data_IF_316460743660
#
_entry.id   IF_316460743660
#
_cell.length_a   1.000
_cell.length_b   1.000
_cell.length_c   1.000
_cell.angle_alpha   90.00
_cell.angle_beta   90.00
_cell.angle_gamma   90.00
#
_symmetry.space_group_name_H-M   'P 1'
#
loop_
_entity.id
_entity.type
_entity.pdbx_description
1 polymer ?
#
# COMPACT_ATOMS: atom_id res chain seq x y z
N UNK A 1 -7.46 2.74 -12.24
CA UNK A 1 -6.61 2.63 -11.17
C UNK A 1 -7.18 1.33 -10.31
N UNK A 2 -8.18 1.24 -9.73
CA UNK A 2 -8.95 -0.54 -9.72
C UNK A 2 -8.14 -2.02 -10.13
N UNK A 3 -8.13 -1.80 -11.16
CA UNK A 3 -7.76 -3.58 -11.85
C UNK A 3 -6.06 -3.38 -11.68
N UNK A 4 -5.82 -2.01 -12.26
CA UNK A 4 -3.80 -1.80 -11.89
C UNK A 4 -3.66 -2.19 -10.61
N UNK A 5 -4.11 -2.05 -9.51
CA UNK A 5 -4.21 -2.26 -8.34
C UNK A 5 -3.99 -3.91 -7.63
N UNK A 6 -5.42 -4.21 -8.49
CA UNK A 6 -5.54 -6.10 -8.52
C UNK A 6 -4.50 -6.62 -9.31
N UNK A 7 -4.18 -6.30 -10.56
CA UNK A 7 -3.50 -6.93 -10.91
C UNK A 7 -1.81 -6.62 -10.23
N UNK A 8 -1.84 -5.67 -9.95
CA UNK A 8 0.28 -5.85 -9.32
C UNK A 8 -0.01 -6.48 -8.07
N UNK A 9 -0.94 -5.93 -7.23
CA UNK A 9 -0.80 -6.78 -5.68
C UNK A 9 -1.65 -8.48 -6.38
N UNK A 10 -1.83 -8.43 -6.84
CA UNK A 10 -2.25 -10.25 -7.19
C UNK A 10 -0.90 -11.06 -7.54
N UNK A 11 -0.20 -10.36 -8.73
CA UNK A 11 1.10 -10.68 -9.11
C UNK A 11 2.02 -11.15 -7.72
N UNK A 12 1.62 -9.80 -6.98
CA UNK A 12 3.07 -9.75 -5.94
C UNK A 12 2.80 -10.95 -4.86
N UNK A 13 1.52 -10.89 -4.33
CA UNK A 13 1.25 -11.86 -3.00
C UNK A 13 1.05 -13.15 -3.93
N UNK A 14 0.76 -13.44 -5.03
CA UNK A 14 0.66 -14.83 -5.73
C UNK A 14 2.38 -15.65 -5.48
N UNK A 15 3.10 -15.09 -5.34
CA UNK A 15 4.71 -15.28 -5.07
C UNK A 15 4.73 -16.61 -3.67
N UNK A 16 3.61 -16.57 -2.65
CA UNK A 16 3.17 -17.45 -1.58
C UNK A 16 2.91 -18.49 -2.44
N UNK A 17 2.32 -18.55 -3.36
CA UNK A 17 1.99 -19.93 -4.44
C UNK A 17 2.98 -20.71 -5.13
N UNK A 18 3.72 -19.81 -5.62
CA UNK A 18 5.12 -20.36 -5.92
C UNK A 18 6.48 -20.84 -5.36
N UNK A 19 6.59 -20.28 -4.23
CA UNK A 19 7.22 -20.66 -3.17
C UNK A 19 7.34 -22.08 -2.81
N UNK A 20 6.28 -22.76 -2.99
CA UNK A 20 6.45 -24.36 -2.92
C UNK A 20 7.35 -24.75 -3.99
N UNK A 21 6.85 -24.78 -5.30
CA UNK A 21 7.29 -25.45 -6.73
C UNK A 21 8.76 -25.03 -6.37
N UNK A 22 9.36 -23.53 -6.22
CA UNK A 22 10.68 -23.12 -5.92
C UNK A 22 11.58 -24.05 -5.07
N UNK A 23 11.19 -24.20 -4.12
CA UNK A 23 11.65 -24.92 -2.87
C UNK A 23 11.91 -26.33 -3.45
N UNK A 24 10.52 -26.97 -4.03
CA UNK A 24 11.15 -28.65 -4.65
C UNK A 24 12.06 -28.90 -5.56
N UNK A 25 12.14 -27.65 -6.73
CA UNK A 25 12.90 -27.91 -7.57
C UNK A 25 14.25 -27.61 -7.33
N UNK A 26 14.88 -26.39 -6.82
CA UNK A 26 15.81 -25.90 -6.54
C UNK A 26 16.44 -26.43 -5.60
N UNK A 27 15.55 -27.20 -3.96
CA UNK A 27 16.28 -27.76 -3.12
C UNK A 27 16.55 -26.02 -2.35
N UNK A 28 16.52 -25.13 -2.20
CA UNK A 28 16.13 -23.66 -1.99
C UNK A 28 15.62 -23.89 -0.18
N UNK A 29 16.19 -23.21 0.67
CA UNK A 29 15.42 -23.32 2.14
C UNK A 29 14.66 -21.99 1.98
N UNK A 30 13.38 -22.20 2.61
CA UNK A 30 12.52 -21.11 2.44
C UNK A 30 13.16 -20.14 2.74
N UNK A 31 13.83 -19.88 3.91
CA UNK A 31 14.20 -18.80 4.43
C UNK A 31 14.96 -17.69 2.77
N UNK A 32 15.43 -18.81 2.34
CA UNK A 32 16.63 -17.91 1.30
C UNK A 32 15.04 -17.62 0.18
N UNK A 33 14.59 -18.66 -0.36
CA UNK A 33 13.41 -18.39 -1.35
C UNK A 33 12.40 -17.05 -1.00
N UNK A 34 11.93 -16.87 0.30
CA UNK A 34 11.32 -16.28 0.89
C UNK A 34 11.86 -14.65 0.91
N UNK A 35 13.08 -14.65 0.65
CA UNK A 35 13.87 -13.78 1.39
C UNK A 35 14.37 -12.48 -0.45
N UNK A 36 13.65 -13.40 -1.03
CA UNK A 36 13.54 -12.36 -2.55
C UNK A 36 12.35 -10.94 -2.44
N UNK A 37 10.85 -11.18 -1.75
CA UNK A 37 9.87 -10.74 -0.97
C UNK A 37 10.35 -9.69 -0.15
N UNK A 38 11.30 -9.88 1.11
CA UNK A 38 12.16 -9.13 1.86
C UNK A 38 12.67 -8.60 1.25
N UNK A 39 13.80 -8.71 -0.15
CA UNK A 39 14.71 -7.58 -0.41
C UNK A 39 13.71 -6.44 -1.61
N UNK A 40 12.33 -7.04 -1.84
CA UNK A 40 11.62 -6.54 -2.60
C UNK A 40 11.03 -5.32 -1.62
N UNK A 41 10.58 -5.69 -0.79
CA UNK A 41 10.21 -5.03 0.14
C UNK A 41 10.96 -3.80 0.97
N UNK A 42 11.76 -3.95 0.86
CA UNK A 42 13.55 -2.73 0.83
C UNK A 42 13.44 -1.80 -0.40
N UNK A 43 13.19 -2.28 -1.46
CA UNK A 43 13.61 -2.20 -2.82
C UNK A 43 12.35 -1.19 -3.01
N UNK A 44 11.17 -1.14 -2.56
CA UNK A 44 9.88 -0.60 -2.59
C UNK A 44 10.14 1.11 -1.85
N UNK A 45 10.61 0.39 -0.27
CA UNK A 45 10.62 1.50 0.47
C UNK A 45 12.30 2.62 -0.22
N UNK A 46 13.08 2.60 -0.68
CA UNK A 46 14.05 3.01 -1.26
C UNK A 46 13.42 4.08 -2.61
N UNK A 47 12.78 3.03 -3.81
CA UNK A 47 12.35 3.83 -4.88
C UNK A 47 10.73 4.55 -4.79
N UNK A 48 10.22 4.24 -3.21
CA UNK A 48 9.40 4.75 -3.14
C UNK A 48 9.26 6.53 -3.49
N UNK A 49 10.26 6.96 -2.79
CA UNK A 49 10.56 8.91 -2.69
C UNK A 49 10.79 9.16 -4.33
N UNK A 50 11.58 8.10 -4.85
CA UNK A 50 12.37 8.57 -6.46
C UNK A 50 10.91 8.39 -7.48
N UNK A 51 9.66 7.47 -6.99
CA UNK A 51 8.73 7.09 -7.78
C UNK A 51 7.92 8.73 -7.71
N UNK A 52 8.07 9.22 -6.23
CA UNK A 52 7.27 10.37 -6.31
C UNK A 52 8.13 11.62 -7.66
N UNK A 53 9.29 11.81 -7.30
CA UNK A 53 9.87 12.39 -7.79
C UNK A 53 9.41 12.47 -9.77
N UNK A 54 9.18 11.25 -9.95
CA UNK A 54 8.98 11.00 -11.57
C UNK A 54 7.75 11.05 -11.65
N UNK A 55 7.08 10.63 -11.13
CA UNK A 55 5.07 11.30 -10.79
C UNK A 55 4.97 12.50 -11.41
N UNK A 56 6.44 13.30 -10.63
CA UNK A 56 5.85 14.85 -10.65
C UNK A 56 6.35 15.09 -12.00
N UNK A 57 7.37 14.73 -12.38
CA UNK A 57 8.26 15.31 -13.35
C UNK A 57 7.50 14.79 -15.07
N UNK A 58 7.46 13.47 -14.75
CA UNK A 58 7.22 12.69 -16.30
C UNK A 58 5.44 12.24 -16.26
N UNK A 59 4.78 12.69 -15.34
CA UNK A 59 3.48 12.36 -15.02
C UNK A 59 2.85 11.14 -14.42
N UNK A 60 1.94 10.79 -14.11
CA UNK A 60 1.66 9.29 -13.31
C UNK A 60 1.29 8.57 -13.88
N UNK A 61 1.04 9.14 -15.73
CA UNK A 61 0.60 8.21 -16.74
C UNK A 61 1.96 7.52 -17.48
N UNK A 62 2.64 7.92 -17.16
CA UNK A 62 4.26 7.50 -17.93
C UNK A 62 4.64 6.53 -16.52
N UNK A 63 4.92 6.96 -15.41
CA UNK A 63 5.60 5.73 -14.70
C UNK A 63 4.58 4.48 -13.75
N UNK A 64 3.09 4.84 -14.54
CA UNK A 64 2.12 3.84 -14.51
C UNK A 64 2.93 2.72 -15.66
N UNK A 65 3.05 2.48 -16.92
CA UNK A 65 2.74 1.83 -17.58
C UNK A 65 4.70 1.72 -17.77
N UNK A 66 5.62 2.44 -17.78
CA UNK A 66 6.72 1.79 -17.13
C UNK A 66 6.73 1.00 -15.94
N UNK A 67 5.95 1.09 -15.09
CA UNK A 67 5.88 0.25 -13.67
C UNK A 67 5.10 -1.59 -14.10
N UNK A 68 3.86 -1.03 -15.51
CA UNK A 68 3.23 -2.02 -15.75
C UNK A 68 4.67 -2.98 -16.69
N UNK A 69 5.36 -2.46 -17.91
CA UNK A 69 6.24 -2.86 -18.18
C UNK A 69 7.60 -3.76 -17.47
N UNK A 70 7.62 -3.22 -16.38
CA UNK A 70 8.91 -3.68 -15.27
C UNK A 70 8.47 -4.82 -14.65
N UNK A 71 7.35 -4.82 -14.26
CA UNK A 71 6.55 -6.37 -13.33
C UNK A 71 6.49 -7.12 -14.49
N UNK A 72 5.68 -6.96 -15.60
CA UNK A 72 5.64 -7.83 -16.36
C UNK A 72 6.90 -8.54 -17.04
N UNK A 73 7.87 -7.53 -17.45
CA UNK A 73 9.25 -8.26 -17.64
C UNK A 73 9.92 -8.62 -16.28
N UNK A 74 9.73 -8.89 -15.15
CA UNK A 74 10.08 -9.07 -13.97
C UNK A 74 9.61 -11.10 -14.00
N UNK A 75 8.33 -10.68 -14.36
CA UNK A 75 7.31 -12.59 -14.50
C UNK A 75 7.99 -12.90 -14.98
N UNK A 76 8.31 -12.27 -16.78
CA UNK A 76 8.65 -13.41 -17.98
C UNK A 76 10.40 -13.87 -17.57
N UNK A 77 11.41 -12.55 -16.92
CA UNK A 77 12.12 -13.10 -16.60
C UNK A 77 12.24 -14.46 -15.35
N UNK A 78 11.35 -14.00 -14.51
CA UNK A 78 10.58 -14.78 -13.50
C UNK A 78 11.02 -16.47 -13.60
N UNK A 79 10.23 -16.54 -15.03
CA UNK A 79 10.47 -17.99 -15.79
C UNK A 79 11.71 -18.63 -15.95
N UNK A 80 12.26 -17.76 -15.97
CA UNK A 80 13.89 -18.51 -16.85
C UNK A 80 14.70 -18.62 -15.68
N UNK A 81 14.74 -18.28 -14.45
CA UNK A 81 15.63 -18.59 -12.65
C UNK A 81 15.72 -19.95 -12.81
N UNK A 82 17.02 -19.94 -12.52
CA UNK A 82 17.81 -21.04 -11.78
C UNK A 82 18.49 -21.05 -11.01
N UNK A 83 18.92 -19.71 -10.24
CA UNK A 83 19.84 -19.71 -9.59
C UNK A 83 19.12 -18.38 -8.04
N UNK A 84 19.25 -18.51 -7.50
CA UNK A 84 19.05 -17.32 -6.05
C UNK A 84 19.43 -16.16 -6.32
N UNK A 85 20.09 -15.41 -7.27
CA UNK A 85 20.31 -14.23 -6.79
C UNK A 85 19.56 -14.20 -8.49
N UNK A 86 19.56 -14.69 -9.45
CA UNK A 86 18.35 -14.38 -10.60
C UNK A 86 16.79 -13.55 -10.05
N UNK A 87 16.46 -15.25 -9.16
CA UNK A 87 15.11 -14.92 -8.15
C UNK A 87 15.09 -13.34 -7.80
N UNK A 88 15.94 -13.27 -7.06
CA UNK A 88 16.63 -11.93 -6.24
C UNK A 88 16.69 -10.87 -6.92
N UNK A 89 17.06 -10.51 -8.46
CA UNK A 89 17.23 -9.55 -9.15
C UNK A 89 15.34 -9.56 -9.76
N UNK A 90 15.23 -10.23 -10.37
CA UNK A 90 13.92 -10.75 -10.86
C UNK A 90 12.95 -10.08 -10.02
N UNK A 91 12.50 -11.16 -8.96
CA UNK A 91 11.43 -10.57 -8.02
C UNK A 91 11.62 -9.48 -7.18
N UNK A 92 13.23 -9.66 -6.49
CA UNK A 92 13.44 -8.77 -5.18
C UNK A 92 13.58 -7.28 -6.09
N UNK A 93 14.20 -7.03 -7.07
CA UNK A 93 14.68 -5.30 -7.54
C UNK A 93 13.37 -5.41 -8.31
N UNK A 94 13.24 -5.59 -9.76
CA UNK A 94 12.89 -5.86 -10.68
C UNK A 94 11.16 -5.41 -10.75
N UNK A 95 10.59 -6.55 -10.33
CA UNK A 95 9.86 -6.91 -9.80
C UNK A 95 9.03 -5.80 -8.96
N UNK A 96 9.97 -5.35 -7.87
CA UNK A 96 9.14 -4.43 -6.65
C UNK A 96 9.55 -2.83 -6.99
N UNK A 97 10.18 -2.27 -8.54
CA UNK A 97 10.59 -1.49 -8.83
C UNK A 97 9.48 -1.33 -9.99
N UNK A 98 8.54 -2.40 -10.58
CA UNK A 98 7.71 -2.27 -11.23
C UNK A 98 6.70 -2.03 -10.25
N UNK A 99 6.15 -2.72 -9.26
CA UNK A 99 5.20 -2.66 -8.07
C UNK A 99 4.94 -0.96 -7.69
N UNK A 100 5.96 -0.42 -7.24
CA UNK A 100 6.33 1.12 -6.78
C UNK A 100 5.30 1.96 -8.05
N UNK A 101 5.71 1.84 -9.21
CA UNK A 101 5.47 2.22 -10.03
C UNK A 101 3.73 2.03 -10.40
N UNK A 102 3.46 0.75 -10.35
CA UNK A 102 2.00 0.50 -10.11
C UNK A 102 1.26 0.79 -8.64
N UNK A 103 1.93 1.63 -7.52
CA UNK A 103 1.19 1.43 -6.50
C UNK A 103 0.72 2.71 -5.73
N UNK A 104 0.57 2.80 -4.66
CA UNK A 104 -0.58 3.87 -3.31
C UNK A 104 0.03 5.20 -4.20
N UNK A 105 1.38 5.55 -4.62
CA UNK A 105 2.07 6.69 -5.03
C UNK A 105 1.24 7.20 -6.35
N UNK A 106 1.80 6.94 -7.52
CA UNK A 106 0.86 7.38 -8.94
C UNK A 106 -0.54 7.20 -8.81
N UNK A 107 -0.94 6.36 -7.85
CA UNK A 107 -2.76 6.05 -8.04
C UNK A 107 -2.73 7.32 -7.01
N UNK A 108 -2.73 7.74 -6.01
CA UNK A 108 -3.06 8.79 -5.19
C UNK A 108 -3.26 10.09 -6.08
N UNK A 109 -1.60 10.35 -6.58
CA UNK A 109 -1.93 11.47 -7.57
C UNK A 109 -2.66 11.44 -8.82
N UNK A 110 -3.15 10.27 -9.14
CA UNK A 110 -4.17 10.20 -10.07
C UNK A 110 -5.28 10.49 -9.96
N UNK A 111 -5.82 9.88 -9.12
CA UNK A 111 -7.52 9.54 -8.08
C UNK A 111 -7.28 11.11 -7.63
N UNK A 112 -6.23 12.02 -7.26
CA UNK A 112 -6.59 13.10 -6.54
C UNK A 112 -6.38 14.03 -7.52
N UNK A 113 -6.02 13.87 -9.04
CA UNK A 113 -6.68 14.99 -9.93
C UNK A 113 -7.86 14.96 -10.65
N UNK A 114 -8.53 13.73 -10.68
CA UNK A 114 -9.97 13.15 -11.16
C UNK A 114 -10.77 13.78 -10.10
N UNK A 115 -10.47 13.34 -8.60
CA UNK A 115 -12.01 13.39 -7.54
C UNK A 115 -11.04 14.52 -6.89
N UNK A 116 -12.05 16.02 -6.60
CA UNK A 116 -11.61 16.56 -5.63
C UNK A 116 -12.78 16.28 -4.64
N UNK A 117 -14.31 16.14 -4.75
CA UNK A 117 -15.03 16.09 -3.46
C UNK A 117 -15.59 14.54 -3.09
N UNK A 118 -15.02 14.08 -3.77
CA UNK A 118 -15.07 12.45 -2.70
C UNK A 118 -14.02 11.55 -2.84
N UNK A 119 -13.07 12.32 -2.66
CA UNK A 119 -11.82 11.37 -3.17
C UNK A 119 -11.24 10.10 -2.40
N UNK A 120 -12.05 10.54 -0.72
CA UNK A 120 -11.53 9.27 0.30
C UNK A 120 -12.64 8.16 -0.41
N UNK A 121 -13.22 8.40 -0.93
CA UNK A 121 -14.40 6.88 -1.59
C UNK A 121 -13.55 6.94 -2.85
N UNK A 122 -13.15 7.20 -4.04
CA UNK A 122 -12.33 7.22 -4.52
C UNK A 122 -10.75 6.53 -4.47
N UNK A 123 -10.41 6.51 -3.59
CA UNK A 123 -9.57 6.01 -2.85
C UNK A 123 -9.76 4.79 -2.13
N UNK A 124 -10.70 4.58 -1.70
CA UNK A 124 -11.17 3.40 -0.95
C UNK A 124 -11.67 2.36 -2.18
N UNK A 125 -12.26 2.24 -2.84
CA UNK A 125 -13.27 2.14 -4.46
C UNK A 125 -11.37 1.55 -4.94
N UNK A 126 -10.41 2.26 -5.06
CA UNK A 126 -9.41 2.07 -5.76
C UNK A 126 -8.31 0.94 -5.20
N UNK A 127 -8.10 0.89 -4.03
CA UNK A 127 -7.31 0.22 -3.05
C UNK A 127 -8.59 -1.46 -2.54
N UNK A 128 -9.45 -1.08 -3.05
CA UNK A 128 -10.70 -2.45 -2.78
C UNK A 128 -9.87 -3.70 -4.00
N UNK A 129 -9.07 -2.73 -5.09
CA UNK A 129 -8.93 -4.04 -5.93
C UNK A 129 -7.68 -4.63 -5.70
N UNK A 130 -6.66 -4.14 -4.44
CA UNK A 130 -5.69 -4.82 -4.07
C UNK A 130 -6.24 -6.34 -3.15
N UNK A 131 -7.33 -6.37 -2.36
CA UNK A 131 -7.77 -7.55 -1.91
C UNK A 131 -8.17 -8.56 -2.94
N UNK A 132 -8.88 -8.40 -4.29
CA UNK A 132 -9.81 -8.39 -5.00
C UNK A 132 -8.57 -9.56 -6.20
N UNK A 133 -7.37 -8.89 -6.19
CA UNK A 133 -6.16 -9.23 -7.00
C UNK A 133 -5.67 -10.77 -6.24
N UNK A 134 -5.11 -10.20 -5.10
CA UNK A 134 -5.22 -11.36 -4.20
C UNK A 134 -6.10 -12.88 -4.47
N UNK A 135 -7.50 -12.94 -3.98
CA UNK A 135 -8.22 -13.80 -4.19
C UNK A 135 -8.21 -14.34 -5.97
N UNK A 136 -8.53 -13.36 -6.75
CA UNK A 136 -8.41 -14.13 -8.31
C UNK A 136 -6.88 -14.83 -8.70
N UNK A 137 -5.53 -13.91 -8.22
CA UNK A 137 -4.54 -14.60 -8.61
C UNK A 137 -4.01 -15.69 -8.16
N UNK A 138 -4.53 -15.73 -6.76
CA UNK A 138 -4.14 -17.14 -6.02
C UNK A 138 -4.48 -18.76 -6.80
N UNK A 139 -6.01 -18.65 -6.87
CA UNK A 139 -6.23 -19.76 -7.51
C UNK A 139 -5.69 -19.90 -8.86
N UNK A 140 -5.57 -18.90 -9.92
CA UNK A 140 -5.32 -18.86 -11.23
C UNK A 140 -4.04 -19.73 -11.06
N UNK A 141 -3.03 -19.09 -10.63
CA UNK A 141 -1.58 -19.26 -10.74
C UNK A 141 -1.54 -20.09 -10.10
N UNK A 142 -2.35 -21.10 -9.05
CA UNK A 142 -1.87 -22.72 -8.48
C UNK A 142 -2.57 -23.89 -9.96
N UNK A 143 -3.71 -22.95 -10.46
CA UNK A 143 -4.31 -23.73 -11.30
C UNK A 143 -2.96 -24.14 -12.84
N UNK A 144 -3.15 -22.51 -13.08
CA UNK A 144 -2.00 -22.42 -13.88
C UNK A 144 -0.67 -23.61 -13.68
N UNK A 145 -0.06 -23.64 -12.80
CA UNK A 145 1.25 -24.64 -12.30
C UNK A 145 0.98 -25.92 -12.13
N UNK A 146 -0.16 -26.29 -11.76
CA UNK A 146 -1.28 -27.78 -11.81
C UNK A 146 -0.97 -27.96 -13.56
N UNK A 147 -1.45 -26.92 -14.23
CA UNK A 147 -1.55 -27.92 -15.72
C UNK A 147 -0.48 -27.65 -16.54
N UNK A 148 0.24 -26.70 -16.10
CA UNK A 148 1.63 -25.97 -17.66
C UNK A 148 3.11 -26.07 -16.83
N UNK A 149 3.43 -26.00 -15.08
CA UNK A 149 4.09 -26.05 -14.49
C UNK A 149 4.23 -24.54 -13.82
N UNK A 150 5.15 -24.09 -13.08
CA UNK A 150 5.48 -23.06 -12.56
C UNK A 150 5.92 -22.09 -13.51
N UNK A 151 6.76 -22.73 -13.97
CA UNK A 151 7.49 -21.60 -15.10
C UNK A 151 6.76 -20.82 -16.07
N UNK A 152 5.68 -21.46 -17.10
CA UNK A 152 5.06 -21.14 -18.32
C UNK A 152 3.95 -20.34 -16.99
N UNK A 153 3.46 -21.03 -16.20
CA UNK A 153 2.40 -20.21 -15.16
C UNK A 153 3.19 -18.82 -15.13
N UNK A 154 4.23 -18.54 -14.28
CA UNK A 154 4.79 -17.06 -14.26
C UNK A 154 5.32 -16.39 -15.22
N UNK A 155 5.43 -16.96 -16.79
CA UNK A 155 5.45 -16.06 -17.95
C UNK A 155 3.97 -15.88 -18.36
N UNK A 156 2.97 -16.58 -18.77
CA UNK A 156 1.57 -16.34 -18.55
C UNK A 156 1.01 -15.07 -17.95
N UNK A 157 1.13 -15.41 -16.60
CA UNK A 157 0.63 -13.84 -15.87
C UNK A 157 1.05 -12.88 -15.80
N UNK A 158 2.59 -13.16 -16.28
CA UNK A 158 3.26 -11.73 -16.81
C UNK A 158 2.94 -11.12 -17.94
N UNK A 159 2.62 -11.85 -19.19
CA UNK A 159 2.41 -11.83 -20.48
C UNK A 159 0.71 -11.19 -20.15
N UNK A 160 -0.42 -11.83 -19.25
CA UNK A 160 -1.53 -11.80 -19.22
C UNK A 160 -1.47 -10.39 -17.97
N UNK A 161 -0.42 -9.95 -17.48
CA UNK A 161 -0.43 -8.57 -17.10
C UNK A 161 -0.24 -7.26 -17.92
N UNK A 162 0.49 -7.75 -18.62
CA UNK A 162 1.18 -6.66 -19.69
C UNK A 162 -0.33 -6.49 -20.41
N UNK A 163 -0.73 -7.58 -20.75
CA UNK A 163 -1.99 -7.32 -22.16
C UNK A 163 -3.32 -6.22 -21.05
N UNK A 164 -3.33 -6.21 -19.71
CA UNK A 164 -4.25 -5.91 -19.35
C UNK A 164 -4.20 -4.87 -19.27
N UNK A 165 -2.80 -4.52 -18.22
CA UNK A 165 -2.33 -3.21 -17.86
C UNK A 165 -2.35 -2.17 -18.89
N UNK A 166 -1.18 -2.50 -19.92
CA UNK A 166 -0.90 -1.54 -20.67
C UNK A 166 -2.32 -1.11 -21.58
N UNK A 167 -3.33 -1.40 -22.43
CA UNK A 167 -4.46 -0.85 -22.89
C UNK A 167 -5.10 0.27 -21.56
N UNK A 168 -5.21 -0.32 -20.59
CA UNK A 168 -6.16 -0.09 -19.10
C UNK A 168 -5.30 0.91 -18.95
N UNK A 169 -3.96 1.38 -18.69
CA UNK A 169 -3.65 2.20 -18.66
C UNK A 169 -2.86 3.47 -19.58
N UNK A 170 -3.25 3.31 -20.88
CA UNK A 170 -2.92 3.67 -22.14
C UNK A 170 -4.05 4.45 -21.98
N UNK A 171 -5.67 3.71 -22.16
CA UNK A 171 -6.81 4.23 -22.43
C UNK A 171 -7.53 5.15 -21.12
N UNK A 172 -7.16 5.11 -19.83
CA UNK A 172 -7.86 5.11 -19.01
C UNK A 172 -6.70 6.37 -17.85
N UNK A 173 -5.35 6.29 -17.84
CA UNK A 173 -4.54 7.14 -17.24
C UNK A 173 -4.43 8.17 -18.24
N UNK A 174 -5.75 9.06 -18.56
CA UNK A 174 -5.59 10.04 -18.82
C UNK A 174 -5.50 11.30 -18.09
N UNK A 175 -4.53 12.68 -18.13
CA UNK A 175 -4.27 13.71 -17.30
C UNK A 175 -5.16 14.51 -17.74
N UNK A 176 -6.57 15.12 -16.81
CA UNK A 176 -6.82 15.98 -17.03
C UNK A 176 -6.76 17.12 -17.02
N UNK A 177 -5.31 17.41 -16.66
CA UNK A 177 -4.66 18.93 -16.20
C UNK A 177 -4.19 18.77 -18.13
N UNK A 178 -3.34 18.06 -18.38
CA UNK A 178 -3.05 18.01 -19.93
C UNK A 178 -4.26 18.15 -21.09
N UNK A 179 -5.46 18.42 -20.89
CA UNK A 179 -6.66 18.70 -21.72
C UNK A 179 -6.93 20.33 -21.60
N UNK A 180 -6.39 20.70 -20.60
CA UNK A 180 -6.80 22.44 -19.99
C UNK A 180 -5.84 23.16 -20.40
N UNK A 181 -4.38 22.22 -20.73
CA UNK A 181 -3.67 23.22 -21.90
C UNK A 181 -3.79 23.11 -22.99
N UNK A 182 -3.93 21.90 -23.16
CA UNK A 182 -4.21 21.76 -24.67
C UNK A 182 -5.52 22.35 -25.44
N UNK A 183 -6.39 23.07 -24.58
CA UNK A 183 -7.73 23.63 -24.60
C UNK A 183 -7.28 25.22 -24.58
N UNK A 184 -6.68 25.85 -23.98
CA UNK A 184 -6.39 26.86 -23.09
C UNK A 184 -4.68 27.01 -24.20
N UNK A 185 -4.21 26.79 -24.84
CA UNK A 185 -3.61 27.06 -26.06
C UNK A 185 -4.36 27.93 -27.25
N UNK A 186 -4.26 29.41 -27.45
CA UNK A 186 -4.82 29.95 -28.32
C UNK A 186 -5.07 29.42 -30.23
N UNK A 187 -5.47 29.21 -30.49
CA UNK A 187 -5.42 29.09 -31.77
C UNK A 187 -4.74 29.53 -32.62
N UNK A 188 -3.31 28.82 -32.95
CA UNK A 188 -2.33 29.59 -33.87
C UNK A 188 -3.27 30.55 -34.94
N UNK A 189 -3.62 32.33 -35.04
CA UNK A 189 -3.61 32.88 -35.31
C UNK A 189 -2.32 32.94 -36.88
N UNK A 190 -2.74 32.22 -37.55
CA UNK A 190 -2.46 32.57 -39.14
C UNK A 190 -2.40 33.82 -39.88
N UNK A 191 -2.11 35.16 -39.24
CA UNK A 191 -1.75 35.99 -39.60
C UNK A 191 -0.42 36.52 -39.87
N UNK A 192 0.28 36.92 -41.16
CA UNK A 192 1.01 37.53 -41.70
C UNK A 192 1.49 39.05 -41.69
N UNK A 193 2.44 39.41 -40.86
CA UNK A 193 2.42 40.95 -40.29
C UNK A 193 2.56 41.22 -41.60
N UNK A 194 1.54 42.16 -41.97
CA UNK A 194 1.14 43.29 -42.83
C UNK A 194 1.92 44.70 -41.84
N UNK A 195 2.81 45.09 -42.93
CA UNK A 195 3.58 46.41 -42.67
C UNK A 195 2.74 47.41 -42.40
N UNK A 196 2.48 48.25 -40.88
CA UNK A 196 1.92 49.61 -41.00
C UNK A 196 2.78 50.82 -40.41
N UNK A 197 2.92 51.65 -40.89
CA UNK A 197 3.73 52.94 -39.95
C UNK A 197 3.20 53.39 -38.72
N UNK A 198 3.97 54.29 -37.87
CA UNK A 198 3.57 54.48 -36.35
C UNK A 198 2.61 56.21 -36.64
N UNK A 199 1.90 56.84 -35.95
CA UNK A 199 1.15 57.84 -35.77
C UNK A 199 0.43 57.72 -34.37
N UNK A 200 1.11 58.71 -33.35
CA UNK A 200 0.86 59.65 -32.46
C UNK A 200 -0.82 59.35 -31.61
N UNK A 201 -0.64 59.57 -30.43
CA UNK A 201 -1.15 60.04 -29.44
C UNK A 201 -1.77 59.82 -28.42
N UNK A 202 -1.00 60.20 -27.31
CA UNK A 202 -1.65 60.23 -25.61
C UNK A 202 -2.69 60.46 -25.52
N UNK A 203 -3.01 60.05 -23.97
CA UNK A 203 -4.62 59.88 -23.58
C UNK A 203 -4.21 59.14 -22.15
N UNK A 204 -3.99 59.52 -21.14
CA UNK A 204 -3.65 58.51 -19.95
C UNK A 204 -5.42 59.40 -19.26
N UNK A 205 -6.34 57.83 -18.61
CA UNK A 205 -6.79 58.77 -17.68
C UNK A 205 -6.81 57.97 -16.45
N UNK A 206 -5.93 58.18 -15.55
CA UNK A 206 -5.80 57.81 -14.20
C UNK A 206 -7.39 57.74 -13.56
N UNK A 207 -7.48 56.26 -13.53
CA UNK A 207 -8.72 56.02 -12.43
C UNK A 207 -8.54 55.13 -11.71
N UNK A 208 -8.11 55.20 -10.33
CA UNK A 208 -8.37 54.12 -9.52
C UNK A 208 -9.45 53.29 -8.98
N UNK A 209 -10.33 52.83 -9.35
CA UNK A 209 -11.69 52.41 -8.18
C UNK A 209 -11.33 52.39 -6.64
N UNK A 210 -12.24 53.36 -6.35
CA UNK A 210 -12.03 53.51 -4.51
C UNK A 210 -12.57 51.94 -4.00
N UNK A 211 -12.10 51.44 -2.68
CA UNK A 211 -12.53 50.61 -2.17
C UNK A 211 -13.24 51.18 -0.98
N UNK A 212 -15.00 51.20 -1.79
CA UNK A 212 -16.09 51.53 -0.56
C UNK A 212 -15.83 51.02 0.59
N UNK A 213 -15.72 51.67 1.66
CA UNK A 213 -16.21 50.65 3.09
C UNK A 213 -17.35 50.33 3.07
N UNK A 214 -17.36 48.85 2.93
CA UNK A 214 -18.58 48.02 3.87
C UNK A 214 -18.59 48.18 5.07
N UNK A 215 -19.01 48.86 5.95
CA UNK A 215 -19.53 49.51 7.49
C UNK A 215 -20.33 48.12 7.95
N UNK A 216 -19.58 47.46 8.60
CA UNK A 216 -20.42 46.42 9.39
C UNK A 216 -20.45 47.18 10.67
N UNK A 217 -21.85 47.15 10.99
CA UNK A 217 -22.32 47.69 12.46
C UNK A 217 -21.54 47.33 13.62
N UNK A 218 -21.43 48.02 14.34
CA UNK A 218 -21.55 48.06 15.74
C UNK A 218 -22.81 47.32 16.42
N UNK A 219 -22.05 46.04 17.05
CA UNK A 219 -22.68 45.64 18.25
C UNK A 219 -22.02 45.16 19.27
N UNK A 220 -22.37 45.76 20.97
CA UNK A 220 -22.40 45.61 22.25
C UNK A 220 -20.66 45.51 22.44
N UNK A 221 -20.45 46.58 23.26
CA UNK A 221 -19.43 46.20 24.59
C UNK A 221 -19.59 44.96 25.52
N UNK A 222 -18.70 43.78 25.04
CA UNK A 222 -18.72 42.15 26.33
C UNK A 222 -17.18 42.17 25.82
N UNK A 223 -16.11 42.68 26.96
CA UNK A 223 -14.57 42.28 27.21
C UNK A 223 -14.57 41.25 27.67
N UNK A 224 -14.80 40.28 26.82
CA UNK A 224 -13.81 39.23 26.62
C UNK A 224 -12.23 39.33 26.14
N UNK A 225 -11.31 39.22 27.21
CA UNK A 225 -9.70 39.17 26.49
C UNK A 225 -9.47 38.04 25.52
N UNK A 226 -9.61 38.01 24.52
CA UNK A 226 -9.21 37.09 23.59
C UNK A 226 -7.81 36.99 23.68
N UNK A 227 -7.15 36.20 24.65
CA UNK A 227 -6.15 35.50 24.91
C UNK A 227 -5.42 35.24 23.13
N UNK A 228 -4.61 35.95 22.83
CA UNK A 228 -3.71 35.60 21.28
C UNK A 228 -3.29 34.12 21.69
N UNK A 229 -4.22 33.39 20.60
CA UNK A 229 -4.23 31.91 20.24
C UNK A 229 -2.73 31.96 19.94
N UNK A 230 -1.69 31.25 20.68
CA UNK A 230 -0.47 30.82 20.55
C UNK A 230 -0.21 30.38 18.99
N UNK A 231 0.45 30.51 17.81
CA UNK A 231 0.21 29.88 16.93
C UNK A 231 0.93 28.53 17.26
N UNK A 232 0.33 27.17 17.09
CA UNK A 232 0.86 26.18 17.59
C UNK A 232 1.82 25.97 16.27
N UNK A 233 2.68 25.95 17.25
CA UNK A 233 4.33 25.75 16.44
C UNK A 233 3.89 24.10 15.65
N UNK A 234 4.15 24.46 14.32
CA UNK A 234 3.73 22.94 13.86
C UNK A 234 4.72 21.78 14.19
N UNK A 235 4.59 20.47 14.55
CA UNK A 235 5.80 19.83 14.98
C UNK A 235 6.96 19.31 13.68
N UNK A 236 7.93 20.01 13.83
CA UNK A 236 9.15 19.44 13.36
C UNK A 236 9.08 18.15 13.37
N UNK A 237 10.23 17.50 12.37
CA UNK A 237 10.62 15.90 12.63
C UNK A 237 11.08 15.92 14.43
N UNK A 238 11.71 16.80 14.25
CA UNK A 238 12.98 16.72 15.63
C UNK A 238 12.31 16.54 16.91
N UNK A 239 10.90 17.25 16.56
CA UNK A 239 9.91 17.57 18.29
C UNK A 239 9.14 16.02 18.02
N UNK A 240 8.91 15.63 16.78
CA UNK A 240 7.91 14.46 16.81
C UNK A 240 8.86 13.14 17.25
N UNK A 241 10.13 12.86 17.31
CA UNK A 241 10.85 11.89 17.50
C UNK A 241 11.13 12.65 18.97
N UNK A 242 11.42 13.11 19.34
CA UNK A 242 11.31 13.45 20.54
C UNK A 242 9.69 13.18 21.57
N UNK A 243 8.73 12.58 21.10
CA UNK A 243 7.30 12.37 21.33
C UNK A 243 7.05 10.66 21.51
N UNK A 244 6.72 10.09 22.64
CA UNK A 244 6.17 8.78 22.74
C UNK A 244 5.32 8.65 21.81
N UNK A 245 4.16 9.31 21.41
CA UNK A 245 3.21 8.63 20.65
C UNK A 245 4.00 8.40 19.50
N UNK A 246 5.14 9.27 19.08
CA UNK A 246 5.87 8.79 17.03
C UNK A 246 6.35 7.71 17.49
N UNK A 247 6.92 7.34 18.57
CA UNK A 247 7.92 6.07 18.91
C UNK A 247 6.67 4.38 18.98
N UNK A 248 5.66 4.80 19.39
CA UNK A 248 4.49 4.04 19.71
C UNK A 248 3.86 3.76 18.16
N UNK A 249 3.70 4.99 17.45
CA UNK A 249 3.21 4.77 16.17
C UNK A 249 4.32 3.98 15.20
N UNK A 250 5.44 4.33 15.66
CA UNK A 250 6.36 3.64 14.59
C UNK A 250 7.00 1.93 15.17
N UNK A 251 6.40 1.25 16.35
CA UNK A 251 5.80 0.29 16.54
C UNK A 251 5.13 -0.19 16.04
N UNK A 252 4.55 0.34 16.37
CA UNK A 252 2.86 -0.39 15.59
C UNK A 252 3.25 -0.31 13.86
N UNK A 253 3.91 0.70 13.46
CA UNK A 253 4.01 0.53 11.95
C UNK A 253 5.33 -1.31 11.92
N UNK A 254 5.96 -1.17 13.06
CA UNK A 254 7.06 -2.60 12.77
C UNK A 254 6.55 -3.70 12.87
N UNK A 255 5.49 -3.59 14.14
CA UNK A 255 5.22 -5.12 14.17
C UNK A 255 3.74 -5.46 13.18
N UNK A 256 3.35 -4.40 12.23
CA UNK A 256 2.04 -4.95 11.65
C UNK A 256 2.48 -5.72 10.55
N UNK A 257 3.73 -5.67 9.89
CA UNK A 257 4.05 -6.53 8.81
C UNK A 257 4.91 -7.69 9.05
N UNK A 258 5.55 -7.42 10.45
CA UNK A 258 6.12 -9.01 11.16
C UNK A 258 5.04 -9.80 12.02
N UNK A 259 3.83 -9.04 11.90
CA UNK A 259 2.75 -10.03 12.44
C UNK A 259 1.94 -11.01 11.07
N UNK A 260 1.90 -10.29 10.02
CA UNK A 260 1.57 -10.76 8.88
C UNK A 260 2.71 -11.15 7.83
N UNK A 261 3.55 -10.53 7.63
CA UNK A 261 4.23 -11.35 6.25
C UNK A 261 4.83 -12.85 6.53
N UNK A 262 5.13 -13.11 7.68
CA UNK A 262 5.50 -13.97 8.17
C UNK A 262 4.71 -15.51 7.15
N UNK A 263 3.32 -15.30 7.97
CA UNK A 263 2.15 -15.82 7.97
C UNK A 263 1.62 -15.86 6.66
N UNK A 264 1.50 -14.87 5.35
CA UNK A 264 0.75 -14.65 4.03
C UNK A 264 1.85 -15.47 3.23
N UNK A 265 3.05 -15.43 3.83
CA UNK A 265 3.89 -15.93 2.36
C UNK A 265 4.05 -17.20 2.68
N UNK A 266 4.00 -17.81 3.67
CA UNK A 266 4.01 -19.48 3.91
C UNK A 266 3.35 -20.24 4.60
N UNK A 267 1.97 -19.59 4.60
CA UNK A 267 0.84 -20.06 4.59
C UNK A 267 0.10 -21.21 4.13
N UNK A 268 0.59 -20.87 2.64
CA UNK A 268 0.10 -21.98 1.30
C UNK A 268 0.76 -23.58 1.48
N UNK A 269 2.11 -22.86 1.66
CA UNK A 269 3.33 -24.05 1.70
C UNK A 269 3.03 -24.85 3.50
N UNK A 270 2.71 -23.46 4.49
CA UNK A 270 2.12 -25.07 5.69
C UNK A 270 0.98 -25.37 5.18
N UNK A 271 -0.02 -25.02 4.98
CA UNK A 271 -1.37 -25.75 4.37
C UNK A 271 -1.10 -26.93 3.44
N UNK A 272 -0.22 -27.35 2.38
CA UNK A 272 0.12 -28.46 1.53
C UNK A 272 0.84 -28.82 2.64
N UNK A 273 1.86 -28.96 3.57
CA UNK A 273 3.05 -29.54 4.16
C UNK A 273 1.47 -30.61 5.28
N UNK A 274 0.93 -30.14 5.37
CA UNK A 274 -0.71 -30.51 6.50
C UNK A 274 -1.53 -31.18 5.47
N UNK A 275 -0.92 -31.63 4.20
CA UNK A 275 -1.90 -32.92 3.49
C UNK A 275 -2.69 -32.27 2.42
N UNK A 276 -3.43 -30.85 2.95
CA UNK A 276 -4.17 -30.10 1.96
C UNK A 276 -3.76 -29.73 0.22
N UNK A 277 -4.97 -29.98 -0.34
CA UNK A 277 -4.51 -29.63 -2.33
C UNK A 277 -4.22 -28.54 -2.20
N UNK A 278 -3.24 -28.69 -3.03
CA UNK A 278 -2.53 -26.72 -3.26
C UNK A 278 -3.60 -25.79 -3.82
N UNK A 279 -4.51 -26.37 -4.71
CA UNK A 279 -6.15 -25.59 -5.03
C UNK A 279 -6.26 -25.31 -4.13
N UNK A 280 -6.90 -26.16 -3.38
CA UNK A 280 -7.56 -25.71 -2.06
C UNK A 280 -7.05 -24.58 -0.56
N UNK A 281 -5.88 -24.71 -0.94
CA UNK A 281 -4.75 -23.65 -0.13
C UNK A 281 -4.49 -23.01 -0.54
N UNK A 282 -4.37 -22.67 -2.48
CA UNK A 282 -4.44 -20.95 -3.08
C UNK A 282 -5.95 -20.38 -2.85
N UNK A 283 -6.97 -21.25 -2.86
CA UNK A 283 -8.21 -20.54 -2.64
C UNK A 283 -8.61 -20.00 -2.01
N UNK A 284 -7.99 -20.73 -0.13
CA UNK A 284 -7.95 -19.94 1.14
C UNK A 284 -7.55 -18.79 1.15
N UNK A 285 -6.37 -19.07 0.60
CA UNK A 285 -5.37 -17.92 0.45
C UNK A 285 -6.23 -16.39 -0.44
N UNK A 286 -7.06 -16.96 -1.32
CA UNK A 286 -7.52 -15.87 -1.84
C UNK A 286 -8.87 -15.48 -1.31
N UNK A 287 -9.43 -16.12 -0.44
CA UNK A 287 -10.45 -15.85 0.30
C UNK A 287 -10.07 -14.88 1.43
N UNK A 288 -9.20 -14.82 1.89
CA UNK A 288 -7.97 -13.94 3.12
C UNK A 288 -8.00 -12.62 2.59
N UNK A 289 -7.82 -12.47 0.75
CA UNK A 289 -7.53 -11.52 0.09
C UNK A 289 -8.73 -10.87 -0.27
N UNK A 290 -10.03 -11.29 -0.54
CA UNK A 290 -11.25 -10.68 -0.22
C UNK A 290 -12.23 -10.53 0.98
N UNK A 291 -11.74 -11.14 2.51
CA UNK A 291 -11.71 -10.36 3.45
C UNK A 291 -11.36 -9.21 4.07
N UNK A 292 -10.21 -9.26 3.43
CA UNK A 292 -9.29 -7.79 3.59
C UNK A 292 -9.68 -6.86 2.86
N UNK A 293 -10.57 -6.85 2.01
CA UNK A 293 -11.61 -5.75 1.51
C UNK A 293 -12.95 -5.21 2.93
N UNK A 294 -13.30 -6.37 3.16
CA UNK A 294 -14.49 -6.06 4.06
C UNK A 294 -13.74 -5.10 5.38
N UNK A 295 -12.41 -6.04 5.48
CA UNK A 295 -11.97 -5.22 6.70
C UNK A 295 -11.52 -4.51 7.05
N UNK A 296 -10.62 -3.43 5.69
CA UNK A 296 -10.78 -2.06 5.70
C UNK A 296 -11.55 -1.02 5.67
N UNK A 297 -12.72 -1.40 5.00
CA UNK A 297 -14.08 -0.80 4.96
C UNK A 297 -14.75 -0.94 6.57
N UNK A 298 -15.08 -2.21 7.13
CA UNK A 298 -15.35 -1.96 8.60
C UNK A 298 -14.16 -1.82 9.59
N UNK A 299 -13.39 -1.66 9.62
CA UNK A 299 -12.06 -1.19 10.53
C UNK A 299 -12.37 0.46 10.45
N UNK A 300 -12.33 0.95 9.22
CA UNK A 300 -12.30 2.46 8.86
C UNK A 300 -13.64 2.66 9.42
N UNK A 301 -14.53 2.24 9.01
CA UNK A 301 -16.10 3.04 9.77
C UNK A 301 -16.19 2.74 11.58
N UNK A 302 -15.44 1.97 12.10
CA UNK A 302 -15.18 1.62 13.18
C UNK A 302 -14.23 2.43 13.92
N UNK A 303 -13.07 3.00 13.24
CA UNK A 303 -12.47 3.95 14.09
C UNK A 303 -12.76 5.13 13.89
N UNK A 304 -13.40 5.22 12.88
CA UNK A 304 -14.15 6.78 12.78
C UNK A 304 -15.65 7.12 13.80
N UNK A 305 -15.81 5.85 14.25
CA UNK A 305 -16.71 5.93 15.42
C UNK A 305 -16.47 5.44 16.84
N UNK A 306 -15.71 4.64 16.99
CA UNK A 306 -15.29 4.26 18.49
C UNK A 306 -13.71 4.51 18.53
N UNK A 307 -13.08 5.16 17.71
CA UNK A 307 -11.80 5.43 17.90
C UNK A 307 -9.98 4.43 17.16
N UNK A 308 -9.48 5.38 16.83
CA UNK A 308 -8.56 4.33 16.12
C UNK A 308 -7.75 3.13 17.14
N UNK A 309 -7.40 3.58 18.25
CA UNK A 309 -7.21 2.58 19.10
C UNK A 309 -7.75 1.30 19.25
N UNK A 310 -9.04 1.32 19.70
CA UNK A 310 -10.18 0.31 19.76
C UNK A 310 -9.92 -0.56 18.47
N UNK A 311 -10.73 0.11 16.84
CA UNK A 311 -10.41 -0.66 15.71
C UNK A 311 -9.30 -0.78 15.44
N UNK A 312 -7.85 -0.91 15.74
CA UNK A 312 -7.00 -0.96 15.59
C UNK A 312 -6.23 -2.53 16.60
N UNK A 313 -7.10 -2.31 18.15
CA UNK A 313 -6.68 -3.76 18.84
C UNK A 313 -7.64 -4.73 18.26
N UNK A 314 -9.27 -4.98 17.69
CA UNK A 314 -9.72 -5.60 17.44
C UNK A 314 -9.40 -6.32 15.63
N UNK A 315 -8.61 -5.22 14.61
CA UNK A 315 -8.09 -5.89 13.66
C UNK A 315 -6.62 -6.41 14.15
N UNK A 316 -6.38 -6.18 14.95
CA UNK A 316 -5.06 -7.02 15.76
C UNK A 316 -5.51 -8.14 16.16
N UNK A 317 -6.43 -8.57 16.88
CA UNK A 317 -7.36 -9.51 17.74
C UNK A 317 -7.76 -10.51 16.61
N UNK A 318 -8.14 -9.86 15.90
CA UNK A 318 -8.66 -11.22 14.30
C UNK A 318 -7.67 -11.40 13.73
N UNK A 319 -6.68 -10.56 13.60
CA UNK A 319 -4.96 -11.31 12.90
C UNK A 319 -4.77 -12.24 14.17
N UNK A 320 -4.28 -12.36 15.15
CA UNK A 320 -4.23 -13.27 15.71
C UNK A 320 -5.23 -14.40 15.90
N UNK A 321 -6.39 -14.26 15.83
CA UNK A 321 -7.37 -15.02 16.29
C UNK A 321 -6.84 -16.06 14.47
N UNK A 322 -6.38 -15.56 13.35
CA UNK A 322 -6.27 -16.57 12.30
C UNK A 322 -5.17 -17.23 12.45
N UNK A 323 -3.97 -16.44 13.06
CA UNK A 323 -2.87 -16.88 13.47
C UNK A 323 -2.86 -18.21 14.30
N UNK A 324 -4.07 -17.96 15.34
CA UNK A 324 -3.83 -19.49 16.28
C UNK A 324 -4.95 -20.85 15.80
N UNK A 325 -5.55 -20.12 14.39
CA UNK A 325 -6.07 -20.95 13.86
C UNK A 325 -5.24 -22.00 12.93
N UNK A 326 -4.02 -21.49 12.53
CA UNK A 326 -3.02 -22.26 12.16
C UNK A 326 -2.38 -22.88 12.84
N UNK A 327 -2.49 -22.27 14.05
CA UNK A 327 -1.37 -23.10 15.15
C UNK A 327 -2.33 -24.35 15.77
N UNK A 328 -3.54 -24.21 15.72
CA UNK A 328 -4.98 -25.75 15.65
C UNK A 328 -4.52 -26.38 14.59
N UNK A 329 -4.70 -25.76 12.82
CA UNK A 329 -4.40 -26.61 12.16
C UNK A 329 -3.30 -27.52 12.32
N UNK A 330 -1.99 -27.08 13.10
CA UNK A 330 -0.99 -28.02 12.96
C UNK A 330 -1.13 -29.49 13.66
N UNK A 331 -1.97 -29.43 14.33
CA UNK A 331 -2.39 -30.39 15.68
C UNK A 331 -4.01 -30.72 15.08
N UNK A 332 -4.43 -30.40 14.55
CA UNK A 332 -5.93 -31.04 14.04
C UNK A 332 -6.35 -30.37 12.92
N UNK A 333 -5.60 -31.24 11.45
CA UNK A 333 -5.70 -30.55 10.10
C UNK A 333 -7.13 -30.75 9.90
N UNK A 334 -8.04 -29.96 9.97
CA UNK A 334 -9.13 -29.65 9.49
C UNK A 334 -9.44 -28.30 8.36
N UNK A 335 -10.01 -28.63 7.59
CA UNK A 335 -10.20 -27.73 6.76
C UNK A 335 -11.27 -26.49 7.49
N UNK A 336 -11.63 -26.58 8.57
CA UNK A 336 -12.75 -25.24 9.33
C UNK A 336 -11.76 -24.32 9.77
N UNK A 337 -10.33 -25.24 10.73
CA UNK A 337 -9.18 -23.94 11.01
C UNK A 337 -8.66 -22.96 9.62
N UNK A 338 -8.51 -23.68 8.37
CA UNK A 338 -7.91 -23.04 7.75
C UNK A 338 -8.96 -22.33 6.89
N UNK A 339 -10.22 -22.66 7.15
CA UNK A 339 -11.05 -21.39 6.82
C UNK A 339 -11.26 -20.11 7.58
N UNK A 340 -11.10 -20.57 8.77
CA UNK A 340 -11.32 -20.06 10.01
C UNK A 340 -10.08 -18.75 9.83
N UNK A 341 -8.97 -19.18 9.86
CA UNK A 341 -7.74 -18.41 9.26
C UNK A 341 -8.11 -17.10 8.02
N UNK A 342 -8.64 -18.01 7.21
CA UNK A 342 -9.03 -16.90 5.89
C UNK A 342 -10.00 -15.91 6.22
N UNK A 343 -10.77 -15.98 6.94
CA UNK A 343 -11.98 -15.10 7.78
C UNK A 343 -11.07 -14.63 8.54
N UNK A 344 -10.65 -14.65 9.58
CA UNK A 344 -10.51 -13.71 10.48
C UNK A 344 -8.98 -12.65 10.62
N UNK A 345 -8.06 -13.87 9.64
CA UNK A 345 -6.82 -13.46 9.37
C UNK A 345 -6.98 -12.19 7.93
N UNK A 346 -8.11 -12.77 7.85
CA UNK A 346 -8.19 -11.56 5.58
C UNK A 346 -8.53 -10.41 6.77
N UNK A 347 -10.07 -10.62 7.31
CA UNK A 347 -10.66 -9.03 8.34
C UNK A 347 -9.43 -8.42 8.86
N UNK A 348 -8.86 -8.87 9.54
CA UNK A 348 -7.41 -8.09 10.14
C UNK A 348 -6.52 -7.50 9.15
N UNK A 349 -6.24 -8.36 8.24
CA UNK A 349 -4.87 -7.80 7.02
C UNK A 349 -5.73 -6.21 6.60
N UNK A 350 -4.44 -5.56 6.50
CA UNK A 350 -5.02 -4.37 5.37
C UNK A 350 -5.54 -3.02 6.05
N UNK A 351 -6.17 -3.10 7.35
CA UNK A 351 -7.08 -2.24 7.98
C UNK A 351 -6.00 -1.78 9.02
N UNK A 352 -5.30 -1.91 9.12
CA UNK A 352 -4.06 -0.95 10.29
C UNK A 352 -3.31 0.31 9.84
N UNK A 353 -3.01 -0.19 8.42
CA UNK A 353 -1.85 1.46 7.48
C UNK A 353 -3.23 2.31 7.63
N UNK A 354 -4.52 2.78 7.12
CA UNK A 354 -6.03 3.64 7.52
C UNK A 354 -5.60 4.34 8.56
N UNK A 355 -5.28 3.28 9.44
CA UNK A 355 -5.56 3.96 10.84
C UNK A 355 -4.51 4.64 11.76
N UNK A 356 -3.11 3.96 11.28
CA UNK A 356 -2.24 4.72 11.97
C UNK A 356 -1.98 5.37 10.76
N UNK A 357 -2.11 5.66 9.60
CA UNK A 357 -2.30 7.17 9.20
C UNK A 357 -2.82 8.27 9.67
N UNK A 358 -4.31 7.98 9.76
CA UNK A 358 -5.29 8.78 10.27
C UNK A 358 -5.09 9.50 12.01
N UNK A 359 -4.39 8.50 12.74
CA UNK A 359 -3.65 8.82 13.97
C UNK A 359 -2.52 9.68 14.14
N UNK A 360 -1.89 9.34 13.28
CA UNK A 360 -0.81 10.13 12.63
C UNK A 360 -1.13 11.70 12.30
N UNK A 361 -1.81 11.82 11.42
CA UNK A 361 -2.57 13.17 11.00
C UNK A 361 -2.58 13.78 12.07
N UNK A 362 -3.56 13.19 13.27
CA UNK A 362 -4.12 13.91 14.43
C UNK A 362 -3.41 14.35 15.06
N UNK A 363 -2.25 13.72 15.13
CA UNK A 363 -0.93 14.18 16.46
C UNK A 363 0.03 15.12 15.88
N UNK A 364 0.28 14.66 14.60
CA UNK A 364 1.14 15.21 14.09
C UNK A 364 1.20 16.34 12.46
N UNK A 365 -0.54 16.56 12.26
CA UNK A 365 -0.91 17.34 10.92
C UNK A 365 -0.42 18.45 10.99
N UNK A 366 0.02 19.15 9.68
CA UNK A 366 0.75 20.57 9.70
C UNK A 366 1.45 20.28 7.86
N UNK A 367 1.97 21.28 7.74
CA UNK A 367 2.94 21.42 6.78
C UNK A 367 4.22 20.52 6.67
N UNK A 368 4.85 19.93 7.51
CA UNK A 368 5.52 18.74 7.32
C UNK A 368 5.23 17.53 7.98
N UNK A 369 4.09 17.58 7.99
CA UNK A 369 3.72 15.55 8.49
C UNK A 369 4.15 14.68 7.13
N UNK A 370 4.63 14.97 5.94
CA UNK A 370 4.77 14.23 4.87
C UNK A 370 6.43 13.83 5.20
N UNK A 371 7.05 14.56 6.05
CA UNK A 371 8.25 13.90 6.32
C UNK A 371 8.21 13.30 7.85
N UNK A 372 7.20 13.46 8.42
CA UNK A 372 7.34 12.67 9.73
C UNK A 372 6.42 11.52 9.34
N UNK A 373 5.64 11.63 8.70
CA UNK A 373 4.56 10.37 8.09
C UNK A 373 5.88 9.20 7.56
N UNK A 374 6.70 9.66 6.72
CA UNK A 374 7.98 8.70 6.00
C UNK A 374 9.07 8.23 7.11
N UNK A 375 9.63 8.82 8.08
CA UNK A 375 9.55 8.52 9.33
C UNK A 375 9.52 7.77 10.03
N UNK A 376 7.62 7.62 9.91
CA UNK A 376 7.14 6.70 10.60
C UNK A 376 7.00 5.58 9.83
N UNK A 377 6.79 5.40 8.29
CA UNK A 377 6.66 4.43 7.63
C UNK A 377 8.43 3.54 7.04
N UNK A 378 9.07 3.79 7.87
CA UNK A 378 10.48 3.31 8.11
C UNK A 378 10.44 1.90 8.68
N UNK A 379 9.41 1.82 10.08
CA UNK A 379 8.74 0.87 10.64
C UNK A 379 8.20 -0.08 9.70
N UNK A 380 7.59 0.44 8.79
CA UNK A 380 6.39 -0.66 8.32
C UNK A 380 7.45 -1.15 6.92
N UNK A 381 8.86 -0.42 6.42
CA UNK A 381 9.62 -1.17 5.76
C UNK A 381 10.85 -2.13 6.19
N UNK A 382 11.23 -1.86 7.14
CA UNK A 382 11.81 -2.85 8.32
C UNK A 382 11.54 -4.24 8.88
N UNK A 383 9.83 -3.92 9.16
CA UNK A 383 9.15 -5.08 9.22
C UNK A 383 8.55 -5.80 8.22
N UNK A 384 8.28 -5.54 6.78
CA UNK A 384 7.79 -6.07 5.78
C UNK A 384 9.20 -6.47 5.05
N UNK A 385 10.53 -5.84 5.21
CA UNK A 385 11.86 -6.77 5.10
C UNK A 385 11.78 -7.69 5.83
N UNK A 386 11.79 -7.63 7.01
CA UNK A 386 12.51 -8.70 7.98
C UNK A 386 11.30 -10.08 8.11
N UNK A 387 9.90 -9.61 7.70
CA UNK A 387 9.03 -10.75 8.02
C UNK A 387 8.71 -12.09 7.13
N UNK A 388 9.10 -12.26 5.48
CA UNK A 388 8.68 -13.24 4.75
C UNK A 388 10.13 -14.35 4.98
N UNK A 389 11.21 -13.22 4.88
CA UNK A 389 12.56 -14.12 5.25
C UNK A 389 12.66 -15.00 6.72
N UNK A 390 12.00 -14.38 7.85
CA UNK A 390 12.29 -14.76 8.95
C UNK A 390 11.33 -16.27 9.06
N UNK A 391 10.17 -15.70 8.65
CA UNK A 391 8.91 -17.06 8.66
C UNK A 391 9.86 -17.86 8.27
N UNK A 392 10.76 -17.86 6.98
CA UNK A 392 11.40 -18.89 6.51
C UNK A 392 12.45 -19.60 7.32
N UNK A 393 13.27 -18.76 7.54
CA UNK A 393 14.67 -19.01 8.66
C UNK A 393 13.88 -20.24 9.78
N UNK A 394 12.95 -19.28 10.66
CA UNK A 394 12.30 -20.15 11.91
C UNK A 394 11.80 -21.88 10.72
N UNK A 395 11.52 -21.81 9.68
CA UNK A 395 11.27 -23.57 9.13
C UNK A 395 12.60 -24.19 9.13
N UNK A 396 13.07 -23.23 8.48
CA UNK A 396 14.26 -24.05 7.71
C UNK A 396 15.39 -24.61 8.83
N UNK A 397 15.13 -23.89 10.67
CA UNK A 397 16.00 -24.74 11.27
C UNK A 397 15.12 -25.67 12.40
N UNK A 398 13.89 -24.81 12.82
CA UNK A 398 12.71 -25.91 13.45
C UNK A 398 12.04 -26.90 12.52
N UNK A 399 11.96 -26.69 11.46
CA UNK A 399 11.06 -27.77 10.42
C UNK A 399 9.85 -27.40 10.71
N UNK A 400 9.09 -26.73 11.62
CA UNK A 400 7.98 -26.01 11.76
C UNK A 400 7.84 -24.65 11.94
N UNK A 401 6.18 -24.18 11.65
CA UNK A 401 6.01 -22.71 11.39
C UNK A 401 5.57 -22.16 12.79
N UNK A 402 5.58 -23.40 13.87
CA UNK A 402 4.66 -23.03 15.03
C UNK A 402 5.39 -21.77 15.48
N UNK A 403 6.96 -21.91 15.74
CA UNK A 403 7.18 -20.39 16.25
C UNK A 403 7.19 -18.94 15.67
N UNK A 404 7.19 -19.09 14.11
CA UNK A 404 6.25 -18.31 13.35
C UNK A 404 5.22 -17.46 13.40
N UNK A 405 4.15 -18.72 13.82
CA UNK A 405 2.76 -18.17 14.35
C UNK A 405 2.35 -17.40 15.62
N UNK A 406 3.02 -18.15 16.53
CA UNK A 406 3.19 -17.18 17.80
C UNK A 406 3.64 -15.88 17.89
N UNK A 407 4.98 -15.71 17.22
CA UNK A 407 5.57 -14.67 17.06
C UNK A 407 4.45 -13.89 16.20
N UNK A 408 4.20 -14.03 15.54
CA UNK A 408 2.50 -13.02 15.05
C UNK A 408 1.81 -12.99 16.05
N UNK A 409 1.51 -13.71 16.67
CA UNK A 409 0.43 -13.21 17.77
C UNK A 409 1.05 -12.65 18.70
N UNK A 410 2.46 -12.73 19.24
CA UNK A 410 3.05 -11.36 20.14
C UNK A 410 3.17 -10.43 19.39
N UNK A 411 3.41 -10.50 18.24
CA UNK A 411 3.53 -9.31 17.44
C UNK A 411 1.83 -7.84 17.41
N UNK A 412 1.11 -8.88 17.09
CA UNK A 412 -0.38 -8.19 17.19
C UNK A 412 -0.52 -7.88 18.39
N UNK A 413 -0.30 -8.74 19.56
CA UNK A 413 -0.53 -7.80 20.99
C UNK A 413 0.83 -6.33 21.41
N UNK A 414 1.70 -6.63 20.93
CA UNK A 414 2.88 -5.67 20.93
C UNK A 414 2.49 -4.37 20.35
N UNK A 415 1.95 -4.59 19.17
CA UNK A 415 0.87 -3.62 18.20
C UNK A 415 0.12 -2.69 18.62
N UNK A 416 -0.77 -3.88 19.05
CA UNK A 416 -1.98 -2.98 19.87
C UNK A 416 -1.55 -2.21 20.54
N UNK A 417 -1.55 -2.71 21.90
CA UNK A 417 -0.42 -2.04 23.06
C UNK A 417 0.09 -0.94 22.63
N UNK A 418 0.99 -0.63 21.56
CA UNK A 418 1.51 0.71 20.92
C UNK A 418 0.12 1.66 20.50
N UNK A 419 -1.04 1.40 19.72
CA UNK A 419 -1.81 2.41 19.59
C UNK A 419 -2.23 2.85 21.00
N UNK A 420 -2.76 2.10 22.39
CA UNK A 420 -2.67 2.83 23.45
C UNK A 420 -1.42 3.63 23.64
N UNK A 421 -0.40 2.94 23.58
CA UNK A 421 0.69 4.20 24.25
C UNK A 421 0.70 5.42 23.39
N UNK A 422 0.29 5.59 22.19
CA UNK A 422 -0.16 6.67 21.12
C UNK A 422 -0.95 7.90 21.43
N UNK A 423 -1.86 6.82 22.71
CA UNK A 423 -3.45 7.86 22.49
C UNK A 423 -3.01 8.93 23.75
N UNK A 424 -3.50 10.31 22.87
CA UNK A 424 -3.25 11.25 23.38
C UNK A 424 -3.99 11.49 24.94
N UNK A 425 -3.21 11.57 26.24
CA UNK A 425 -3.73 11.73 27.84
C UNK A 425 -4.67 12.78 26.98
N UNK A 426 -6.01 12.39 27.10
CA UNK A 426 -6.97 13.81 27.69
C UNK A 426 -6.66 14.15 28.71
N UNK A 427 -5.74 15.76 29.10
CA UNK A 427 -6.06 15.84 30.30
C UNK A 427 -7.23 16.54 30.61
N UNK A 428 -7.91 16.04 32.14
CA UNK A 428 -9.14 16.22 32.36
C UNK A 428 -9.44 18.08 32.37
#
# INVERSE_FOLDING_TARGET
>A
MWLTLAVANGLYFSFSVFLVPLVEEFRWSRGLTAGALSLSTVVQGVLAPVTGILVDRLGPRRVILTGALLLSAASLLGSTVRSPWELYLYTGVLGAAGLVGLGPVPMGVLISRWFSERRGRAIGVAFSGMGFGVFVTGPVAQWLIASMGWRVATAVLGVAAFLVLAPVVWLGARDPLARRDERAAPPESGETPGRGTPEQRSGIPSSRPQLEELRFGRVGDGAGRVSPAVPASHPTLRGALGTRAFWALWFAYLFTPLAVFPVTTHQVAFAIDRGFEPLLAASVFGVMGLMSILGRVSFGLAADRFGGELAATVSFGCTAGGALALLVLETDPRATWLIAYALLFGLGFGARGPIITAMASDLFGGRRFGVIYGALNVGNGLGGAIGPWYGGVIYDVMGSYRVAFLSAVGFCTLGAACFWLARRRRTP
#
